data_IF_658635577101
#
_entry.id   IF_658635577101
#
_cell.length_a   1.000
_cell.length_b   1.000
_cell.length_c   1.000
_cell.angle_alpha   90.00
_cell.angle_beta   90.00
_cell.angle_gamma   90.00
#
_symmetry.space_group_name_H-M   'P 1'
#
loop_
_entity.id
_entity.type
_entity.pdbx_description
1 polymer ?
#
# COMPACT_ATOMS: atom_id res chain seq x y z
N UNK A 1 4.48 -11.17 -30.64
CA UNK A 1 5.54 -10.69 -29.84
C UNK A 1 5.20 -10.88 -28.62
N UNK A 2 5.25 -11.75 -27.67
CA UNK A 2 5.02 -11.72 -26.42
C UNK A 2 5.87 -10.79 -25.36
N UNK A 3 4.70 -9.61 -24.42
CA UNK A 3 5.50 -8.62 -23.79
C UNK A 3 5.92 -9.40 -22.70
N UNK A 4 7.37 -9.48 -22.71
CA UNK A 4 7.95 -9.60 -21.24
C UNK A 4 8.00 -8.46 -20.11
N UNK A 5 7.06 -9.43 -19.16
CA UNK A 5 6.74 -8.86 -18.09
C UNK A 5 8.07 -9.04 -17.22
N UNK A 6 8.82 -7.52 -16.66
CA UNK A 6 10.13 -7.17 -15.84
C UNK A 6 9.83 -7.70 -14.22
N UNK A 7 9.70 -9.03 -14.18
CA UNK A 7 10.00 -9.28 -12.81
C UNK A 7 11.49 -9.65 -12.38
N UNK A 8 11.95 -8.58 -12.24
CA UNK A 8 13.17 -8.22 -11.35
C UNK A 8 13.61 -8.11 -10.15
N UNK A 9 13.54 -9.35 -9.46
CA UNK A 9 14.00 -9.61 -8.34
C UNK A 9 13.45 -10.16 -7.27
N UNK A 10 13.81 -12.01 -6.99
CA UNK A 10 13.44 -13.00 -6.00
C UNK A 10 13.71 -12.16 -4.42
N UNK A 11 13.31 -11.74 -3.55
CA UNK A 11 13.89 -12.31 -2.02
C UNK A 11 13.22 -12.56 -1.19
N UNK A 12 12.23 -13.25 -1.79
CA UNK A 12 10.93 -14.57 -0.87
C UNK A 12 10.25 -12.90 0.13
N UNK A 13 10.44 -12.10 -0.04
CA UNK A 13 9.44 -11.31 0.44
C UNK A 13 7.88 -11.00 -0.65
N UNK A 14 6.93 -11.52 -0.52
CA UNK A 14 5.80 -11.79 -1.21
C UNK A 14 4.61 -10.34 -0.90
N UNK A 15 5.70 -9.41 -0.58
CA UNK A 15 5.20 -8.04 -0.17
C UNK A 15 5.06 -6.78 -1.42
N UNK A 16 4.31 -6.80 -2.29
CA UNK A 16 4.34 -5.79 -3.00
C UNK A 16 3.98 -4.24 -3.11
N UNK A 17 4.96 -4.05 -2.55
CA UNK A 17 5.06 -2.51 -1.95
C UNK A 17 5.10 -1.47 -3.30
N UNK A 18 4.45 -0.27 -3.10
CA UNK A 18 4.11 0.61 -4.29
C UNK A 18 5.63 1.63 -4.24
N UNK A 19 6.26 1.33 -5.47
CA UNK A 19 7.58 2.21 -5.54
C UNK A 19 7.58 3.57 -5.67
N UNK A 20 8.59 4.19 -4.75
CA UNK A 20 8.32 5.58 -4.09
C UNK A 20 8.01 7.00 -4.94
N UNK A 21 8.64 6.09 -5.97
CA UNK A 21 8.00 7.84 -7.32
C UNK A 21 6.56 7.65 -7.31
N UNK A 22 6.03 6.67 -7.23
CA UNK A 22 4.47 6.92 -7.32
C UNK A 22 3.82 7.36 -6.33
N UNK A 23 4.20 7.02 -4.91
CA UNK A 23 4.03 8.03 -3.73
C UNK A 23 4.24 8.95 -3.25
N UNK A 24 5.62 9.44 -4.07
CA UNK A 24 6.04 10.84 -3.54
C UNK A 24 5.03 11.94 -4.86
N UNK A 25 4.45 11.11 -6.34
CA UNK A 25 3.65 12.06 -7.20
C UNK A 25 2.25 12.04 -6.10
N UNK A 26 1.52 10.92 -5.92
CA UNK A 26 0.52 10.63 -4.50
C UNK A 26 0.63 12.22 -3.82
N UNK A 27 1.58 12.28 -2.98
CA UNK A 27 1.89 13.37 -2.03
C UNK A 27 1.85 14.63 -2.61
N UNK A 28 2.61 15.21 -3.49
CA UNK A 28 2.48 15.95 -4.63
C UNK A 28 1.15 16.50 -4.77
N UNK A 29 0.14 15.84 -5.17
CA UNK A 29 -1.01 16.00 -5.61
C UNK A 29 -2.01 16.35 -4.80
N UNK A 30 -1.86 15.48 -3.47
CA UNK A 30 -2.75 15.64 -2.57
C UNK A 30 -2.14 16.12 -1.51
N UNK A 31 -1.07 17.06 -1.34
CA UNK A 31 -0.47 17.09 -0.06
C UNK A 31 0.27 16.47 0.85
N UNK A 32 -0.34 15.35 1.37
CA UNK A 32 0.06 14.32 2.21
C UNK A 32 -0.54 13.02 2.04
N UNK A 33 -0.82 12.15 2.53
CA UNK A 33 -1.10 11.21 2.86
C UNK A 33 -1.47 11.07 4.65
N UNK A 34 -2.72 10.64 4.61
CA UNK A 34 -3.51 10.44 5.99
C UNK A 34 -3.43 9.56 6.52
N UNK A 35 -4.06 8.39 5.44
CA UNK A 35 -4.60 7.13 6.10
C UNK A 35 -4.03 6.06 5.29
N UNK A 36 -3.22 5.06 5.43
CA UNK A 36 -3.28 3.57 4.64
C UNK A 36 -3.47 2.85 5.68
N UNK A 37 -4.47 2.23 4.82
CA UNK A 37 -5.72 1.06 5.61
C UNK A 37 -4.76 -0.30 5.51
N UNK A 38 -4.00 -0.27 4.58
CA UNK A 38 -3.50 -1.91 4.04
C UNK A 38 -2.04 -1.11 3.98
N UNK A 39 -1.29 -1.34 5.33
CA UNK A 39 -0.31 -1.30 5.09
C UNK A 39 0.73 -2.01 6.18
N UNK A 40 2.01 -2.05 6.34
CA UNK A 40 2.94 -2.98 7.69
C UNK A 40 4.08 -1.44 8.08
N UNK A 41 4.57 -2.15 8.86
CA UNK A 41 5.84 -0.81 9.57
C UNK A 41 7.10 -0.34 8.34
N UNK A 42 7.35 -1.39 7.13
CA UNK A 42 7.85 -1.34 6.58
C UNK A 42 7.60 -0.50 5.34
N UNK A 43 6.52 -0.66 4.59
CA UNK A 43 5.49 -0.13 3.62
C UNK A 43 5.08 1.32 4.17
N UNK A 44 5.17 1.41 5.29
CA UNK A 44 5.25 2.92 5.64
C UNK A 44 6.77 4.03 6.08
N UNK A 45 7.26 3.05 5.97
CA UNK A 45 8.74 3.85 5.64
C UNK A 45 8.69 4.84 4.59
N UNK A 46 8.40 4.23 3.43
CA UNK A 46 8.09 4.91 2.06
C UNK A 46 6.58 5.47 1.82
N UNK A 47 5.34 5.31 2.59
CA UNK A 47 4.22 5.66 2.26
C UNK A 47 4.02 7.14 3.07
N UNK A 48 4.61 6.86 4.48
CA UNK A 48 4.55 8.36 5.44
C UNK A 48 3.30 8.60 5.54
N UNK A 49 2.20 7.88 5.54
CA UNK A 49 0.82 7.81 6.26
C UNK A 49 1.26 8.35 7.83
N UNK A 50 0.26 9.60 7.94
CA UNK A 50 0.13 9.84 9.41
C UNK A 50 -0.71 8.65 10.23
N UNK A 51 -1.53 7.96 9.49
CA UNK A 51 -2.57 6.73 10.46
C UNK A 51 -1.81 5.64 9.41
N UNK A 52 -1.81 4.50 9.84
CA UNK A 52 -1.87 3.31 9.08
C UNK A 52 -2.19 1.98 9.91
N UNK A 53 -2.64 1.23 9.51
CA UNK A 53 -2.93 -0.14 9.70
C UNK A 53 -2.45 -1.32 9.42
N UNK A 54 -1.90 -1.89 10.34
CA UNK A 54 -1.19 -3.25 9.90
C UNK A 54 -2.37 -4.51 9.68
N UNK A 55 -2.14 -5.44 8.79
CA UNK A 55 -2.93 -7.00 8.51
C UNK A 55 -3.42 -7.01 10.13
N UNK A 56 -3.33 -7.65 11.16
CA UNK A 56 -3.46 -7.55 12.31
C UNK A 56 -4.68 -6.44 13.18
N UNK A 57 -4.62 -5.11 12.70
CA UNK A 57 -5.57 -4.63 13.08
C UNK A 57 -6.54 -4.53 12.26
N UNK A 58 -7.10 -5.11 10.91
CA UNK A 58 -7.62 -4.92 9.94
C UNK A 58 -8.45 -3.53 9.77
N UNK A 59 -7.93 -3.08 8.98
CA UNK A 59 -7.61 -1.90 8.77
C UNK A 59 -9.74 -1.52 7.90
N UNK A 60 -10.14 -2.92 7.51
CA UNK A 60 -11.44 -2.57 6.89
C UNK A 60 -12.75 -2.35 7.97
N UNK A 61 -12.25 -2.73 9.34
CA UNK A 61 -13.21 -2.01 10.03
C UNK A 61 -12.68 -0.34 10.77
N UNK A 62 -12.06 -0.06 10.24
CA UNK A 62 -11.78 1.79 10.71
C UNK A 62 -12.91 2.34 9.89
N UNK A 63 -12.53 3.64 10.73
CA UNK A 63 -12.99 4.62 9.65
C UNK A 63 -11.41 5.23 8.97
N UNK A 64 -11.42 5.58 7.74
CA UNK A 64 -9.92 6.11 6.61
C UNK A 64 -10.69 7.81 6.44
N UNK A 65 -9.81 8.54 7.42
CA UNK A 65 -9.88 9.77 6.96
C UNK A 65 -8.98 10.59 6.46
N UNK A 66 -8.90 11.89 5.62
CA UNK A 66 -8.22 12.77 4.98
C UNK A 66 -7.63 11.93 3.59
N UNK A 67 -7.01 12.22 3.22
CA UNK A 67 -6.30 11.32 2.05
C UNK A 67 -5.49 10.74 1.94
N UNK A 68 -6.40 9.35 1.63
CA UNK A 68 -6.23 7.59 1.31
C UNK A 68 -5.41 7.39 0.25
N UNK A 69 -4.10 6.71 0.89
CA UNK A 69 -3.24 5.71 -0.09
C UNK A 69 -3.33 4.13 0.14
N UNK A 70 -4.19 3.07 -0.65
CA UNK A 70 -4.30 1.99 -0.02
C UNK A 70 -3.94 1.09 -1.40
N UNK A 71 -2.81 0.25 -0.62
CA UNK A 71 -2.45 -0.96 -1.97
C UNK A 71 -2.31 -2.47 -1.08
N UNK A 72 -3.45 -2.68 -0.62
CA UNK A 72 -4.17 -4.29 -0.56
C UNK A 72 -2.74 -4.97 -0.86
N UNK A 73 -2.71 -6.43 -0.04
CA UNK A 73 -2.08 -7.47 -0.53
C UNK A 73 -3.54 -7.79 -1.74
N UNK A 74 -2.66 -8.73 -2.53
CA UNK A 74 -3.38 -8.85 -3.61
C UNK A 74 -4.09 -10.09 -3.50
N UNK A 75 -4.82 -10.92 -2.70
CA UNK A 75 -4.94 -12.04 -2.32
C UNK A 75 -6.67 -12.28 -1.89
N UNK A 76 -6.95 -12.82 -3.03
CA UNK A 76 -8.51 -12.97 -3.97
C UNK A 76 -9.36 -13.60 -2.35
N UNK A 77 -8.64 -14.44 -0.92
CA UNK A 77 -9.37 -14.67 -0.45
C UNK A 77 -9.97 -13.74 0.84
N UNK A 78 -9.00 -12.55 0.99
CA UNK A 78 -9.61 -11.34 2.13
C UNK A 78 -10.94 -10.62 1.37
N UNK A 79 -11.29 -10.90 0.36
CA UNK A 79 -12.70 -9.96 -0.29
C UNK A 79 -13.70 -10.92 -0.20
N UNK A 80 -14.33 -11.38 0.66
CA UNK A 80 -15.39 -12.06 0.99
C UNK A 80 -16.28 -11.22 1.52
N UNK A 81 -17.38 -10.72 0.76
CA UNK A 81 -18.53 -9.56 0.96
C UNK A 81 -19.32 -9.60 2.20
#
# INVERSE_FOLDING_TARGET
MTKITHVSQNSGNNEWYTPTEYIEAARSVMGSIDTDPASSFIANETVKATQYFTEEQNGLTKEWKGNVWMNPPYAAELINK
#
